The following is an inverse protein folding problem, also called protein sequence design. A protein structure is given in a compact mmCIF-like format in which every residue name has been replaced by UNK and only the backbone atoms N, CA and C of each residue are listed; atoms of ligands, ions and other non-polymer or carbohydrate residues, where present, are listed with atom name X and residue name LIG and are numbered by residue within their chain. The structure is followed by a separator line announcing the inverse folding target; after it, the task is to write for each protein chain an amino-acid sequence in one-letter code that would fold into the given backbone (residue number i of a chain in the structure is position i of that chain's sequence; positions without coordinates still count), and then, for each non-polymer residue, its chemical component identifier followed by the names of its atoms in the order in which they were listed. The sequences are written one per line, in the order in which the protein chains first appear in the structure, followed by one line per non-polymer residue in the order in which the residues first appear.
data_IF_745377172706
#
_entry.id   IF_745377172706
#
_cell.length_a   1.000
_cell.length_b   1.000
_cell.length_c   1.000
_cell.angle_alpha   90.00
_cell.angle_beta   90.00
_cell.angle_gamma   90.00
#
_symmetry.space_group_name_H-M   'P 1'
#
loop_
_entity.id
_entity.type
_entity.pdbx_description
1 polymer ?
#
# COMPACT_ATOMS: atom_id res chain seq x y z
N UNK A 1 5.87 -5.89 13.08
CA UNK A 1 6.92 -5.84 12.70
C UNK A 1 6.21 -5.14 10.96
N UNK A 2 7.49 -4.21 10.73
CA UNK A 2 6.80 -3.84 9.21
C UNK A 2 7.31 -4.57 8.27
N UNK A 3 5.98 -4.41 7.33
CA UNK A 3 5.79 -5.36 6.36
C UNK A 3 7.18 -4.76 5.46
N UNK A 4 8.28 -5.95 4.84
CA UNK A 4 9.32 -5.76 4.62
C UNK A 4 8.54 -5.15 2.81
N UNK A 5 8.11 -6.15 2.42
CA UNK A 5 7.03 -5.42 1.08
C UNK A 5 5.77 -6.18 0.64
N UNK A 6 5.29 -5.77 -0.61
CA UNK A 6 4.15 -5.92 -0.77
C UNK A 6 3.39 -7.12 -0.01
N UNK A 7 4.11 -8.00 -0.88
CA UNK A 7 4.35 -9.79 -0.76
C UNK A 7 4.02 -10.26 0.83
N UNK A 8 4.53 -9.53 1.74
CA UNK A 8 3.71 -9.53 3.25
C UNK A 8 3.30 -9.17 3.53
N UNK A 9 2.33 -7.86 2.89
CA UNK A 9 1.67 -7.60 3.65
C UNK A 9 0.27 -8.43 3.07
N UNK A 10 0.15 -9.05 1.66
CA UNK A 10 -0.91 -9.69 0.89
C UNK A 10 -0.74 -11.04 1.23
N UNK A 11 0.06 -11.85 1.81
CA UNK A 11 0.17 -12.84 2.78
C UNK A 11 -0.23 -13.03 4.19
N UNK A 12 -0.45 -11.24 4.53
CA UNK A 12 -0.81 -11.11 6.10
C UNK A 12 -2.64 -10.98 5.89
N UNK A 13 -3.04 -10.55 4.83
CA UNK A 13 -4.48 -10.46 4.11
C UNK A 13 -4.97 -11.31 4.21
N UNK A 14 -4.48 -12.38 3.43
CA UNK A 14 -4.96 -13.66 2.92
C UNK A 14 -5.14 -14.39 4.69
N UNK A 15 -4.04 -14.79 5.11
CA UNK A 15 -4.11 -15.27 6.57
C UNK A 15 -5.29 -14.75 7.54
N UNK A 16 -5.24 -13.30 7.50
CA UNK A 16 -6.38 -12.55 7.93
C UNK A 16 -7.61 -13.01 7.16
N UNK A 17 -8.30 -13.77 6.19
CA UNK A 17 -9.27 -14.08 5.60
C UNK A 17 -10.11 -12.49 4.66
N UNK A 18 -9.03 -11.57 4.76
CA UNK A 18 -9.19 -10.33 4.40
C UNK A 18 -8.74 -10.25 2.73
N UNK A 19 -8.50 -11.50 1.92
CA UNK A 19 -7.92 -11.37 0.90
C UNK A 19 -8.47 -12.85 0.17
N UNK A 20 -9.03 -12.55 -1.31
CA UNK A 20 -9.36 -13.62 -2.17
C UNK A 20 -8.64 -13.71 -3.27
N UNK A 21 -7.94 -14.74 -3.36
CA UNK A 21 -7.72 -14.90 -5.18
C UNK A 21 -8.86 -15.46 -5.61
N UNK A 22 -8.79 -14.71 -6.96
CA UNK A 22 -9.32 -15.28 -8.21
C UNK A 22 -8.52 -15.78 -9.06
N UNK A 23 -9.25 -16.80 -9.02
CA UNK A 23 -9.04 -18.02 -10.61
C UNK A 23 -9.89 -18.09 -12.23
N UNK A 24 -10.68 -17.38 -12.14
CA UNK A 24 -11.77 -16.88 -13.09
C UNK A 24 -11.28 -16.13 -14.20
N UNK A 25 -11.11 -16.09 -15.64
CA UNK A 25 -10.40 -15.10 -16.43
C UNK A 25 -11.18 -13.94 -15.97
N UNK A 26 -10.73 -12.34 -16.10
CA UNK A 26 -11.30 -11.35 -15.97
C UNK A 26 -10.85 -10.59 -16.80
N UNK A 27 -11.31 -9.22 -17.58
CA UNK A 27 -10.89 -8.71 -18.43
C UNK A 27 -10.75 -7.46 -17.33
N UNK A 28 -9.56 -6.36 -18.01
CA UNK A 28 -8.85 -5.63 -17.41
C UNK A 28 -9.81 -4.16 -17.77
N UNK A 29 -10.36 -4.58 -19.28
CA UNK A 29 -11.26 -3.76 -19.58
C UNK A 29 -12.59 -3.90 -18.94
N UNK A 30 -13.08 -2.61 -18.01
CA UNK A 30 -14.36 -2.54 -17.52
C UNK A 30 -14.38 -3.54 -16.00
N UNK A 31 -14.23 -4.81 -16.21
CA UNK A 31 -14.84 -6.09 -15.38
C UNK A 31 -14.03 -5.68 -13.84
N UNK A 32 -12.63 -5.87 -14.35
CA UNK A 32 -12.12 -5.69 -12.79
C UNK A 32 -13.01 -4.63 -12.49
N UNK A 33 -12.96 -3.33 -12.62
CA UNK A 33 -13.56 -2.28 -12.08
C UNK A 33 -15.11 -2.81 -11.17
N UNK A 34 -15.90 -3.30 -12.40
CA UNK A 34 -17.19 -3.42 -11.87
C UNK A 34 -17.45 -4.14 -10.32
N UNK A 35 -16.19 -4.90 -10.72
CA UNK A 35 -15.79 -6.08 -9.09
C UNK A 35 -15.93 -5.11 -8.31
N UNK A 36 -14.85 -4.43 -8.43
CA UNK A 36 -14.22 -3.63 -7.05
C UNK A 36 -15.01 -2.51 -6.35
N UNK A 37 -15.78 -1.74 -7.62
CA UNK A 37 -17.26 -0.81 -7.12
C UNK A 37 -17.66 -1.40 -6.35
N UNK A 38 -18.50 -3.06 -6.31
CA UNK A 38 -19.42 -4.06 -5.91
C UNK A 38 -18.80 -4.23 -4.43
N UNK A 39 -17.44 -4.55 -5.05
CA UNK A 39 -16.64 -5.13 -3.59
C UNK A 39 -16.49 -3.78 -2.36
N UNK A 40 -16.34 -2.45 -2.98
CA UNK A 40 -16.17 -1.28 -2.28
C UNK A 40 -17.32 -1.50 -1.48
N UNK A 41 -18.36 -1.37 -2.00
CA UNK A 41 -19.68 -0.71 -1.85
C UNK A 41 -20.19 -1.61 -0.80
N UNK A 42 -19.74 -3.26 -0.77
CA UNK A 42 -20.36 -4.08 0.29
C UNK A 42 -18.77 -4.34 1.47
N UNK A 43 -18.17 -3.64 1.56
CA UNK A 43 -16.94 -3.58 2.26
C UNK A 43 -16.22 -4.96 2.62
N UNK A 44 -16.30 -5.41 1.11
CA UNK A 44 -15.57 -6.87 1.04
C UNK A 44 -13.87 -7.19 1.23
N UNK A 45 -13.40 -7.93 0.77
CA UNK A 45 -12.17 -8.40 0.73
C UNK A 45 -11.19 -7.80 -0.15
N UNK A 46 -9.79 -7.47 -0.07
CA UNK A 46 -9.26 -7.45 -1.28
C UNK A 46 -9.24 -8.36 -1.79
N UNK A 47 -8.53 -8.24 -3.09
CA UNK A 47 -8.46 -8.91 -4.21
C UNK A 47 -7.24 -9.58 -5.46
N UNK A 48 -7.11 -10.57 -5.06
CA UNK A 48 -5.78 -11.05 -6.62
C UNK A 48 -6.45 -11.70 -7.41
N UNK A 49 -6.29 -10.90 -8.76
CA UNK A 49 -6.62 -11.72 -10.08
C UNK A 49 -5.29 -12.51 -10.53
N UNK A 50 -5.63 -13.75 -10.57
CA UNK A 50 -4.76 -14.55 -11.02
C UNK A 50 -4.45 -14.74 -12.62
N UNK A 51 -5.98 -14.46 -13.16
CA UNK A 51 -5.76 -14.69 -14.70
C UNK A 51 -6.51 -13.27 -15.52
N UNK A 52 -5.64 -12.80 -15.74
CA UNK A 52 -6.32 -11.20 -16.62
C UNK A 52 -6.04 -11.82 -18.03
N UNK A 53 -7.78 -11.26 -18.73
CA UNK A 53 -7.59 -11.54 -19.91
C UNK A 53 -6.72 -11.16 -20.74
N UNK A 54 -5.61 -12.07 -21.48
CA UNK A 54 -4.49 -11.32 -22.24
C UNK A 54 -2.91 -11.16 -21.62
N UNK A 55 -3.32 -11.05 -20.11
CA UNK A 55 -2.10 -10.76 -19.60
C UNK A 55 -1.42 -11.84 -18.76
N UNK A 56 0.25 -11.64 -18.40
CA UNK A 56 0.70 -12.83 -17.88
C UNK A 56 0.86 -12.58 -16.14
N UNK A 57 0.59 -11.25 -15.91
CA UNK A 57 0.97 -10.30 -14.80
C UNK A 57 -0.49 -10.56 -13.97
N UNK A 58 -0.71 -10.97 -12.94
CA UNK A 58 -1.86 -10.61 -12.11
C UNK A 58 -1.63 -9.06 -11.64
N UNK A 59 -3.48 -9.17 -11.33
CA UNK A 59 -3.56 -7.63 -10.35
C UNK A 59 -4.24 -8.19 -9.52
N UNK A 60 -3.67 -7.27 -8.37
CA UNK A 60 -4.10 -6.65 -6.91
C UNK A 60 -4.99 -5.63 -7.34
N UNK A 61 -5.74 -6.12 -6.18
CA UNK A 61 -6.86 -4.51 -6.19
C UNK A 61 -7.59 -4.53 -4.67
N UNK A 62 -8.17 -3.54 -4.92
CA UNK A 62 -9.10 -3.35 -3.17
C UNK A 62 -8.61 -3.60 -1.68
N UNK A 63 -6.64 -3.81 -1.78
CA UNK A 63 -6.10 -3.82 -0.64
C UNK A 63 -6.45 -3.12 -0.05
N UNK A 64 -6.79 -1.49 0.19
CA UNK A 64 -7.58 -0.46 1.02
C UNK A 64 -8.52 -0.27 1.31
N UNK A 65 -9.74 -1.02 0.65
CA UNK A 65 -11.14 -0.15 0.53
C UNK A 65 -11.44 -0.77 2.21
N UNK A 66 -11.46 -0.71 3.12
CA UNK A 66 -11.95 -0.59 4.35
C UNK A 66 -10.49 0.28 5.10
N UNK A 67 -11.22 0.92 6.42
CA UNK A 67 -10.32 1.90 6.99
C UNK A 67 -9.94 0.72 7.90
N UNK A 68 -10.20 -0.78 8.26
CA UNK A 68 -9.42 -1.54 8.91
C UNK A 68 -7.77 -1.98 8.28
N UNK A 69 -8.38 -2.22 6.62
CA UNK A 69 -7.16 -2.29 6.10
C UNK A 69 -5.86 -1.26 5.80
N UNK A 70 -6.65 -0.04 5.68
CA UNK A 70 -5.32 1.11 5.92
C UNK A 70 -4.69 1.19 7.12
N UNK A 71 -5.66 1.00 8.44
CA UNK A 71 -4.60 0.78 9.67
C UNK A 71 -3.85 -0.25 9.65
N UNK A 72 -4.51 -1.19 9.20
CA UNK A 72 -3.07 -2.32 8.97
C UNK A 72 -1.93 -2.33 8.30
N UNK A 73 -2.38 -1.16 7.02
CA UNK A 73 -0.94 -1.35 6.04
C UNK A 73 -0.07 -0.24 6.59
N UNK A 74 -0.77 0.69 7.99
CA UNK A 74 0.10 1.44 8.43
C UNK A 74 0.68 1.46 9.88
N UNK A 75 0.08 -0.38 9.72
CA UNK A 75 0.44 -1.27 10.90
C UNK A 75 0.37 -0.65 12.89
N UNK A 76 -1.17 -0.15 12.09
CA UNK A 76 -1.91 0.55 13.41
C UNK A 76 -3.15 -0.31 13.27
N UNK A 77 -3.95 0.12 14.03
CA UNK A 77 -5.61 0.18 14.78
C UNK A 77 -6.43 1.33 13.95
N UNK A 78 -7.67 1.24 13.69
CA UNK A 78 -8.57 2.57 13.73
C UNK A 78 -8.21 3.88 14.74
N UNK A 79 -7.75 3.35 15.91
CA UNK A 79 -7.59 4.61 17.09
C UNK A 79 -5.91 5.34 16.61
N UNK A 80 -5.34 4.00 16.44
CA UNK A 80 -3.77 4.71 15.92
C UNK A 80 -4.16 5.99 14.55
N UNK A 81 -4.76 5.79 14.00
CA UNK A 81 -4.81 6.86 12.75
C UNK A 81 -4.97 8.34 13.37
N UNK A 82 -5.57 8.74 14.34
CA UNK A 82 -5.55 9.67 14.88
C UNK A 82 -3.90 10.23 15.79
N UNK A 83 -3.57 9.52 16.41
CA UNK A 83 -2.31 9.75 16.59
C UNK A 83 -1.37 9.94 15.45
N UNK A 84 -0.98 9.16 14.13
CA UNK A 84 -0.54 9.42 12.58
C UNK A 84 -0.66 10.76 12.35
N UNK A 85 -2.20 11.06 12.38
CA UNK A 85 -2.25 12.39 12.23
C UNK A 85 -1.78 13.67 12.56
N UNK A 86 -1.91 13.15 13.71
CA UNK A 86 -1.15 14.35 15.01
C UNK A 86 0.27 14.41 15.17
N UNK A 87 0.85 13.36 14.47
CA UNK A 87 2.26 13.52 14.22
C UNK A 87 2.64 14.44 13.08
N UNK A 88 2.16 14.06 12.01
CA UNK A 88 2.19 14.47 10.93
C UNK A 88 1.78 16.31 10.64
N UNK A 89 0.56 16.45 11.29
CA UNK A 89 0.36 17.73 11.29
C UNK A 89 1.43 18.67 12.44
N UNK A 90 2.34 18.21 13.28
CA UNK A 90 3.32 18.42 14.10
C UNK A 90 4.78 18.51 13.31
N UNK A 91 4.59 17.47 12.20
CA UNK A 91 5.72 17.65 11.91
C UNK A 91 5.76 18.67 9.92
N UNK A 92 4.44 19.51 10.10
CA UNK A 92 4.48 20.76 9.47
C UNK A 92 4.43 22.02 9.96
N UNK A 93 4.33 22.50 11.21
CA UNK A 93 4.30 23.35 12.01
C UNK A 93 4.96 22.81 13.46
N UNK A 94 6.41 22.30 13.19
CA UNK A 94 7.13 21.86 14.59
C UNK A 94 7.14 23.01 15.55
N UNK A 95 6.18 23.37 17.00
CA UNK A 95 6.65 24.14 18.00
C UNK A 95 8.07 24.39 18.17
N UNK A 96 8.71 25.47 18.48
CA UNK A 96 10.25 25.50 19.34
C UNK A 96 10.04 25.43 21.04
N UNK A 97 10.80 24.44 21.16
CA UNK A 97 9.92 24.17 22.69
C UNK A 97 10.89 25.93 23.69
N UNK A 98 9.75 26.18 24.48
CA UNK A 98 9.53 26.94 25.50
C UNK A 98 10.97 26.97 26.65
N UNK A 99 11.40 25.81 26.53
CA UNK A 99 12.46 25.59 27.50
C UNK A 99 13.76 24.23 27.68
N UNK A 100 14.38 24.24 28.50
CA UNK A 100 15.35 23.00 28.60
C UNK A 100 14.37 21.74 28.73
N UNK A 101 13.30 21.88 30.22
CA UNK A 101 12.81 20.68 30.10
C UNK A 101 11.89 20.21 28.53
N UNK A 102 11.63 21.16 28.10
CA UNK A 102 10.44 20.93 27.01
C UNK A 102 11.39 20.19 26.00
N UNK A 103 12.88 20.67 25.36
CA UNK A 103 13.52 19.83 25.10
C UNK A 103 14.01 18.53 25.15
N UNK A 104 13.74 18.36 26.68
CA UNK A 104 14.14 17.05 27.01
C UNK A 104 13.03 15.82 26.21
N UNK A 105 11.80 16.28 26.76
CA UNK A 105 10.88 15.48 26.49
C UNK A 105 10.56 15.69 24.94
N UNK A 106 11.30 16.32 24.07
CA UNK A 106 11.51 16.34 22.73
C UNK A 106 12.17 15.60 21.90
N UNK A 107 13.10 15.09 23.16
CA UNK A 107 14.12 14.50 22.26
C UNK A 107 13.96 12.62 21.52
N UNK A 108 13.14 12.26 22.00
CA UNK A 108 12.51 10.65 21.90
C UNK A 108 11.91 11.21 20.26
N UNK A 109 11.10 12.25 20.15
CA UNK A 109 10.73 13.06 18.83
C UNK A 109 11.60 13.15 17.58
N UNK A 110 12.58 13.89 18.01
CA UNK A 110 13.51 14.16 17.09
C UNK A 110 14.37 12.93 16.51
N UNK A 111 14.62 11.97 17.73
CA UNK A 111 15.28 10.29 17.45
C UNK A 111 14.00 10.10 16.39
N UNK A 112 12.76 9.86 16.36
CA UNK A 112 11.81 9.30 15.43
C UNK A 112 12.05 9.79 14.15
N UNK A 113 12.15 11.01 14.38
CA UNK A 113 12.33 11.71 12.91
C UNK A 113 13.85 11.51 12.02
N UNK A 114 14.82 11.00 12.83
CA UNK A 114 15.89 10.58 12.52
C UNK A 114 15.96 9.32 11.36
N UNK A 115 14.86 8.68 12.51
CA UNK A 115 14.86 7.31 12.00
C UNK A 115 13.89 6.80 10.92
N UNK A 116 12.98 7.83 10.21
CA UNK A 116 12.07 8.09 8.88
C UNK A 116 13.31 8.22 7.52
N UNK A 117 14.33 8.59 7.55
CA UNK A 117 15.49 8.59 6.44
C UNK A 117 15.81 7.30 5.53
N UNK A 118 15.24 7.41 4.66
CA UNK A 118 14.93 6.40 3.31
C UNK A 118 16.73 5.47 3.75
N UNK A 119 16.58 4.18 3.41
CA UNK A 119 17.90 3.33 3.12
C UNK A 119 18.24 3.49 2.11
N UNK A 120 19.52 3.95 1.33
CA UNK A 120 19.53 3.45 0.24
C UNK A 120 20.35 1.71 -0.01
N UNK A 121 20.02 1.41 -0.99
CA UNK A 121 20.23 -0.14 -1.69
C UNK A 121 20.92 -0.36 -2.85
N UNK A 122 21.87 -1.16 -3.10
CA UNK A 122 22.14 -0.95 -4.32
C UNK A 122 21.37 -2.06 -5.34
N UNK A 123 20.90 -2.76 -4.81
CA UNK A 123 20.30 -4.00 -5.57
C UNK A 123 18.80 -4.57 -4.60
N UNK A 124 17.84 -4.36 -5.62
CA UNK A 124 16.43 -4.98 -4.95
C UNK A 124 15.83 -5.70 -5.82
N UNK A 125 14.74 -6.91 -5.27
CA UNK A 125 13.71 -7.50 -6.16
C UNK A 125 13.52 -6.86 -6.97
N UNK A 126 12.97 -5.61 -7.38
CA UNK A 126 11.93 -4.50 -8.46
C UNK A 126 13.21 -4.01 -9.40
N UNK A 127 14.57 -4.63 -9.41
CA UNK A 127 15.08 -4.81 -10.52
C UNK A 127 15.56 -6.02 -11.17
N UNK A 128 15.05 -7.46 -10.43
CA UNK A 128 14.90 -8.54 -11.20
C UNK A 128 15.10 -8.81 -12.90
N UNK A 129 14.41 -7.80 -12.98
CA UNK A 129 13.53 -7.75 -14.98
C UNK A 129 13.85 -6.28 -15.33
N UNK A 130 14.91 -6.16 -16.31
CA UNK A 130 15.09 -5.35 -16.34
C UNK A 130 14.55 -4.76 -18.28
N UNK A 131 13.95 -3.83 -18.53
CA UNK A 131 13.70 -3.71 -19.76
C UNK A 131 13.74 -2.36 -20.23
N UNK A 132 14.66 -1.68 -21.07
CA UNK A 132 14.89 -0.82 -21.29
C UNK A 132 15.33 -0.67 -22.83
N UNK A 133 15.31 0.94 -23.35
CA UNK A 133 15.12 1.67 -24.94
C UNK A 133 13.77 0.78 -25.74
N UNK A 134 14.30 0.59 -26.89
CA UNK A 134 13.11 0.08 -27.93
C UNK A 134 12.09 -1.35 -27.02
N UNK A 135 13.27 -1.92 -26.21
CA UNK A 135 12.08 -2.85 -25.68
C UNK A 135 11.19 -2.56 -25.16
N UNK A 136 10.83 -1.19 -24.43
CA UNK A 136 9.99 -0.84 -23.46
C UNK A 136 8.37 -0.86 -24.21
N UNK A 137 7.67 -1.51 -23.49
CA UNK A 137 6.30 -1.98 -24.16
C UNK A 137 5.08 -2.02 -23.20
N UNK A 138 4.47 -1.00 -22.46
CA UNK A 138 3.57 -0.99 -21.95
C UNK A 138 2.48 -1.36 -21.46
N UNK A 139 2.23 -2.24 -23.14
CA UNK A 139 0.86 -2.80 -23.39
C UNK A 139 1.32 -4.26 -22.93
N UNK A 140 2.23 -4.39 -22.59
CA UNK A 140 2.27 -5.65 -21.52
C UNK A 140 1.94 -6.21 -20.25
N UNK A 141 1.45 -5.37 -19.81
CA UNK A 141 0.85 -4.87 -18.50
C UNK A 141 -0.70 -4.94 -18.86
N UNK A 142 -1.54 -4.95 -17.60
CA UNK A 142 -2.84 -5.22 -17.28
C UNK A 142 -3.35 -4.15 -16.89
N UNK A 143 -3.04 -2.81 -17.71
CA UNK A 143 -3.53 -1.35 -17.36
C UNK A 143 -4.75 -1.55 -17.62
N UNK A 144 -5.54 -1.08 -16.22
CA UNK A 144 -7.09 -1.15 -16.78
C UNK A 144 -7.72 0.33 -16.83
N UNK A 145 -9.10 -0.09 -17.88
CA UNK A 145 -9.80 1.03 -18.44
C UNK A 145 -11.12 0.83 -17.22
N UNK A 146 -10.97 2.02 -16.88
CA UNK A 146 -12.32 1.83 -15.66
C UNK A 146 -13.84 2.08 -16.12
N UNK A 147 -13.62 3.19 -17.45
CA UNK A 147 -15.18 3.44 -17.12
C UNK A 147 -15.64 3.43 -19.22
N UNK A 148 -16.55 3.40 -19.63
CA UNK A 148 -16.51 3.32 -20.80
C UNK A 148 -16.71 4.58 -21.44
#
# INVERSE_FOLDING_TARGET
MPYNDLRDFINNLEKKGELVRIKTEVSPYLEITEILERLLLMKGPAVLFENVKGFSVPVVANLYGTIERVALGLESDEEGLEEIGTFLAYLQHPEPPKGLIEAIKKLPFFAKIMSLTPKSVNRAPCQEVIIQGDDVDLSRFPIMTCWP
#
